data_IF_955853887251
#
_entry.id   IF_955853887251
#
_cell.length_a   1.000
_cell.length_b   1.000
_cell.length_c   1.000
_cell.angle_alpha   90.00
_cell.angle_beta   90.00
_cell.angle_gamma   90.00
#
_symmetry.space_group_name_H-M   'P 1'
#
loop_
_entity.id
_entity.type
_entity.pdbx_description
1 polymer ?
#
# COMPACT_ATOMS: atom_id res chain seq x y z
N UNK A 1 -41.18 -8.78 5.75
CA UNK A 1 -39.91 -8.28 6.54
C UNK A 1 -38.90 -9.49 6.94
N UNK A 2 -37.67 -9.93 6.19
CA UNK A 2 -37.10 -11.15 6.62
C UNK A 2 -35.92 -10.22 6.99
N UNK A 3 -36.08 -10.24 8.56
CA UNK A 3 -34.97 -10.23 9.47
C UNK A 3 -33.88 -11.42 9.45
N UNK A 4 -32.51 -11.61 8.36
CA UNK A 4 -31.93 -12.49 8.31
C UNK A 4 -30.97 -12.49 9.26
N UNK A 5 -31.37 -13.09 10.41
CA UNK A 5 -30.25 -13.45 11.72
C UNK A 5 -28.80 -13.58 11.36
N UNK A 6 -28.15 -12.47 11.86
CA UNK A 6 -26.37 -12.50 12.59
C UNK A 6 -26.20 -13.02 13.52
N UNK A 7 -27.26 -14.53 14.06
CA UNK A 7 -27.11 -15.07 15.20
C UNK A 7 -26.05 -16.09 15.76
N UNK A 8 -25.82 -16.69 14.51
CA UNK A 8 -25.04 -18.02 14.25
C UNK A 8 -23.91 -17.94 13.47
N UNK A 9 -22.64 -17.18 13.32
CA UNK A 9 -21.71 -17.29 12.99
C UNK A 9 -20.59 -18.27 13.59
N UNK A 10 -20.11 -18.77 13.42
CA UNK A 10 -18.78 -19.89 13.94
C UNK A 10 -17.79 -18.73 14.12
N UNK A 11 -17.06 -19.44 15.56
CA UNK A 11 -15.63 -18.80 15.73
C UNK A 11 -14.70 -18.54 14.20
N UNK A 12 -14.85 -19.21 13.20
CA UNK A 12 -13.95 -19.03 12.22
C UNK A 12 -14.57 -18.38 11.22
N UNK A 13 -16.01 -18.12 11.24
CA UNK A 13 -16.81 -17.23 10.04
C UNK A 13 -16.61 -15.98 10.75
N UNK A 14 -16.50 -15.48 12.10
CA UNK A 14 -16.69 -14.48 12.83
C UNK A 14 -14.76 -13.86 12.49
N UNK A 15 -13.96 -14.57 12.71
CA UNK A 15 -12.65 -14.33 12.23
C UNK A 15 -12.05 -14.09 11.24
N UNK A 16 -13.10 -14.70 9.64
CA UNK A 16 -13.23 -14.39 8.57
C UNK A 16 -14.05 -13.10 8.38
N UNK A 17 -14.62 -12.27 8.85
CA UNK A 17 -15.66 -11.00 9.02
C UNK A 17 -15.03 -9.83 9.84
N UNK A 18 -13.84 -10.05 10.48
CA UNK A 18 -13.12 -9.56 11.60
C UNK A 18 -12.74 -8.07 10.25
N UNK A 19 -13.76 -6.97 10.72
CA UNK A 19 -13.88 -5.63 10.11
C UNK A 19 -12.42 -5.01 11.05
N UNK A 20 -11.85 -5.73 12.20
CA UNK A 20 -10.22 -5.01 12.22
C UNK A 20 -9.63 -5.35 11.39
N UNK A 21 -9.40 -6.31 10.63
CA UNK A 21 -8.30 -6.74 9.98
C UNK A 21 -8.37 -6.06 8.56
N UNK A 22 -9.54 -5.15 8.17
CA UNK A 22 -9.52 -4.43 7.24
C UNK A 22 -9.17 -2.56 7.65
N UNK A 23 -9.37 -2.43 9.07
CA UNK A 23 -8.69 -1.05 9.90
C UNK A 23 -7.35 -1.34 10.25
N UNK A 24 -6.53 -2.66 10.49
CA UNK A 24 -5.52 -2.81 10.60
C UNK A 24 -4.76 -3.04 9.19
N UNK A 25 -5.20 -3.53 7.80
CA UNK A 25 -5.12 -2.91 6.50
C UNK A 25 -4.43 -2.06 6.34
N UNK A 26 -5.16 -0.67 6.79
CA UNK A 26 -5.40 0.55 6.88
C UNK A 26 -4.41 1.37 7.67
N UNK A 27 -4.06 0.98 9.05
CA UNK A 27 -3.97 1.71 9.90
C UNK A 27 -3.07 0.82 10.99
N UNK A 28 -2.65 -0.58 10.71
CA UNK A 28 -1.78 -1.45 11.47
C UNK A 28 -0.21 -0.84 11.13
N UNK A 29 0.50 -1.92 12.18
CA UNK A 29 2.44 -1.28 12.28
C UNK A 29 2.25 -1.95 11.07
N UNK A 30 3.27 -1.68 10.13
CA UNK A 30 4.41 -2.28 9.24
C UNK A 30 5.66 -2.14 9.40
N UNK A 31 6.69 -2.65 9.45
CA UNK A 31 7.77 -2.57 9.25
C UNK A 31 8.47 -1.83 8.47
N UNK A 32 8.02 -2.13 6.80
CA UNK A 32 8.09 -1.68 5.81
C UNK A 32 8.28 0.02 6.27
N UNK A 33 7.42 0.51 6.79
CA UNK A 33 7.17 2.01 6.83
C UNK A 33 8.10 2.67 8.04
N UNK A 34 8.23 1.64 9.12
CA UNK A 34 8.87 2.50 10.12
C UNK A 34 10.61 2.63 9.80
N UNK A 35 11.05 2.02 8.55
CA UNK A 35 12.67 2.01 8.13
C UNK A 35 12.78 2.54 6.60
N UNK A 36 11.95 2.86 6.00
CA UNK A 36 12.15 3.86 5.09
C UNK A 36 12.78 5.13 5.13
N UNK A 37 13.57 5.59 4.24
CA UNK A 37 13.77 6.76 4.03
C UNK A 37 13.22 7.65 2.25
N UNK A 38 12.38 6.81 2.11
CA UNK A 38 11.96 8.10 0.85
C UNK A 38 11.01 8.77 1.67
N UNK A 39 10.32 9.39 0.63
CA UNK A 39 9.29 10.55 0.58
C UNK A 39 8.44 9.81 0.17
N UNK A 40 7.79 8.69 0.89
CA UNK A 40 6.30 8.26 0.79
C UNK A 40 5.66 8.00 2.27
N UNK A 41 4.83 8.00 2.40
CA UNK A 41 4.07 7.78 3.49
C UNK A 41 4.04 6.61 3.56
N UNK A 42 3.33 5.92 5.09
CA UNK A 42 3.30 4.81 4.79
C UNK A 42 2.35 3.56 4.25
N UNK A 43 0.84 4.45 3.54
CA UNK A 43 0.39 3.59 2.35
C UNK A 43 1.01 3.31 1.42
N UNK A 44 1.36 4.43 0.85
CA UNK A 44 2.51 4.65 -0.57
C UNK A 44 3.72 3.69 -0.36
N UNK A 45 4.24 3.75 0.85
CA UNK A 45 5.12 2.69 1.23
C UNK A 45 4.57 1.18 0.75
N UNK A 46 3.77 0.84 1.34
CA UNK A 46 3.79 -0.38 1.34
C UNK A 46 2.85 -0.71 -0.39
N UNK A 47 2.87 0.17 -1.07
CA UNK A 47 2.03 0.16 -2.40
C UNK A 47 3.09 -0.32 -3.34
N UNK A 48 4.23 0.62 -3.27
CA UNK A 48 5.63 1.01 -3.96
C UNK A 48 6.22 -0.89 -3.64
N UNK A 49 6.19 -0.86 -2.53
CA UNK A 49 7.00 -2.39 -2.08
C UNK A 49 6.06 -3.76 -2.46
N UNK A 50 4.83 -3.59 -2.66
CA UNK A 50 3.98 -4.71 -3.40
C UNK A 50 4.19 -4.96 -4.73
N UNK A 51 4.38 -3.81 -5.48
CA UNK A 51 4.09 -3.85 -6.97
C UNK A 51 6.10 -3.81 -7.34
N UNK A 52 6.88 -3.16 -6.64
CA UNK A 52 8.27 -3.20 -6.88
C UNK A 52 8.98 -4.68 -7.63
N UNK A 53 8.14 -5.79 -7.05
CA UNK A 53 8.81 -7.48 -7.22
C UNK A 53 8.09 -7.58 -8.81
N UNK A 54 7.17 -6.93 -8.88
CA UNK A 54 6.71 -7.18 -10.12
C UNK A 54 7.77 -6.44 -11.55
N UNK A 55 8.49 -5.54 -11.15
CA UNK A 55 8.96 -4.97 -12.08
C UNK A 55 10.41 -5.94 -12.82
N UNK A 56 11.01 -5.56 -13.65
CA UNK A 56 12.51 -5.72 -14.20
C UNK A 56 13.61 -5.17 -13.13
N UNK A 57 14.39 -5.70 -12.90
CA UNK A 57 15.08 -5.15 -12.26
C UNK A 57 15.77 -3.61 -12.63
N UNK A 58 15.63 -3.30 -14.56
CA UNK A 58 16.23 -2.25 -14.61
C UNK A 58 15.12 -0.85 -13.94
N UNK A 59 13.54 -1.29 -14.72
CA UNK A 59 12.53 -0.66 -13.91
C UNK A 59 12.71 -0.41 -12.36
N UNK A 60 13.00 -1.20 -11.88
CA UNK A 60 13.20 -0.90 -10.12
C UNK A 60 14.13 -0.39 -9.62
N UNK A 61 15.26 -0.63 -10.44
CA UNK A 61 16.31 0.53 -10.25
C UNK A 61 16.01 2.25 -10.43
N UNK A 62 15.60 1.98 -12.11
CA UNK A 62 15.16 3.77 -11.84
C UNK A 62 14.10 4.35 -10.92
N UNK A 63 13.05 3.65 -10.48
CA UNK A 63 12.07 4.06 -9.46
C UNK A 63 12.49 4.31 -7.96
N UNK A 64 13.46 3.52 -7.57
CA UNK A 64 14.38 3.42 -6.63
C UNK A 64 15.33 4.92 -6.91
N UNK A 65 16.06 5.74 -7.82
CA UNK A 65 16.60 6.67 -8.20
C UNK A 65 16.25 7.96 -8.08
N UNK A 66 14.45 7.50 -8.37
CA UNK A 66 14.00 9.05 -8.93
C UNK A 66 13.48 9.26 -7.07
N UNK A 67 12.79 8.45 -6.49
CA UNK A 67 12.46 8.77 -5.10
C UNK A 67 13.17 9.13 -4.47
N UNK A 68 14.83 8.50 -4.68
CA UNK A 68 16.32 9.16 -3.79
C UNK A 68 16.07 10.53 -4.36
N UNK A 69 16.05 10.54 -5.32
CA UNK A 69 16.14 11.77 -5.61
C UNK A 69 15.35 13.10 -5.38
N UNK A 70 13.92 12.76 -5.29
CA UNK A 70 12.37 13.80 -4.86
C UNK A 70 13.40 14.56 -3.80
N UNK A 71 12.91 15.79 -3.80
CA UNK A 71 13.12 17.04 -2.99
C UNK A 71 11.66 17.84 -2.56
N UNK A 72 10.40 16.84 -2.65
CA UNK A 72 9.58 17.42 -2.44
C UNK A 72 8.84 17.25 -1.55
N UNK A 73 7.55 17.47 -0.86
CA UNK A 73 6.92 16.81 0.03
C UNK A 73 6.85 15.40 0.34
N UNK A 74 6.34 15.05 1.32
CA UNK A 74 5.60 13.34 1.24
C UNK A 74 4.67 13.42 0.60
N UNK A 75 5.18 12.03 -0.67
CA UNK A 75 4.27 11.95 -1.03
C UNK A 75 3.24 10.97 -0.71
N UNK A 76 1.82 10.81 -0.64
CA UNK A 76 0.71 10.58 0.41
C UNK A 76 -0.10 9.93 -1.13
N UNK A 77 -0.30 10.15 -2.19
CA UNK A 77 -0.99 9.68 -3.25
C UNK A 77 -0.54 9.43 -4.27
N UNK A 78 -1.05 8.42 -5.39
CA UNK A 78 -0.38 7.81 -6.92
C UNK A 78 -0.45 9.37 -7.80
N UNK A 79 -1.30 10.18 -7.42
CA UNK A 79 -1.12 11.48 -8.43
C UNK A 79 0.48 12.44 -8.02
N UNK A 80 0.38 11.98 -6.94
CA UNK A 80 2.07 12.86 -6.65
C UNK A 80 3.31 12.41 -6.69
N UNK A 81 2.71 11.07 -6.99
CA UNK A 81 4.18 10.61 -7.39
C UNK A 81 4.89 11.22 -8.93
N UNK A 82 6.14 11.20 -9.13
CA UNK A 82 7.05 11.57 -10.13
C UNK A 82 5.76 10.70 -11.34
N UNK A 83 6.04 11.71 -12.66
CA UNK A 83 5.20 10.90 -14.07
C UNK A 83 5.96 9.81 -14.39
N UNK A 84 7.44 9.74 -14.41
CA UNK A 84 7.94 8.71 -14.83
C UNK A 84 8.30 7.18 -14.07
N UNK A 85 7.51 7.75 -12.97
CA UNK A 85 7.37 6.88 -11.63
C UNK A 85 6.14 5.69 -12.05
N UNK A 86 4.83 6.87 -12.22
CA UNK A 86 3.60 6.07 -12.79
C UNK A 86 3.36 5.78 -14.03
N UNK A 87 4.35 5.92 -14.89
CA UNK A 87 4.56 5.50 -16.69
C UNK A 87 5.30 4.17 -16.25
N UNK A 88 6.46 3.87 -15.24
CA UNK A 88 6.69 2.65 -15.27
C UNK A 88 5.96 1.72 -14.51
N UNK A 89 5.08 2.22 -13.51
CA UNK A 89 4.29 1.48 -12.51
C UNK A 89 2.78 1.15 -13.30
N UNK A 90 2.80 2.01 -14.37
CA UNK A 90 0.98 1.91 -15.26
C UNK A 90 0.11 1.93 -14.20
N UNK A 91 0.33 3.61 -14.02
CA UNK A 91 -0.42 3.62 -12.47
C UNK A 91 -1.42 5.45 -13.24
N UNK A 92 -2.23 4.78 -14.05
CA UNK A 92 -3.32 5.86 -14.54
C UNK A 92 -5.06 5.62 -14.14
#
# INVERSE_FOLDING_TARGET
MYSSKKEHLTPAQRAAQDERAEEDKRHGHFLATEHTSLPLNGFMTRLIAEELPILDSTSRGRVYEILRAYEGPEISSQEELPEEIREIMDLY
#
